data_IF_979643151228
#
_entry.id   IF_979643151228
#
_cell.length_a   1.000
_cell.length_b   1.000
_cell.length_c   1.000
_cell.angle_alpha   90.00
_cell.angle_beta   90.00
_cell.angle_gamma   90.00
#
_symmetry.space_group_name_H-M   'P 1'
#
loop_
_entity.id
_entity.type
_entity.pdbx_description
1 polymer ?
#
# COMPACT_ATOMS: atom_id res chain seq x y z
N UNK A 1 8.18 -35.94 42.69
CA UNK A 1 7.15 -34.04 43.04
C UNK A 1 8.25 -33.34 43.37
N UNK A 2 8.95 -33.94 44.33
CA UNK A 2 10.05 -32.20 44.85
C UNK A 2 10.73 -31.87 43.66
N UNK A 3 11.95 -33.02 42.86
CA UNK A 3 12.56 -32.64 41.29
C UNK A 3 11.96 -31.55 40.58
N UNK A 4 10.36 -31.99 40.22
CA UNK A 4 9.67 -31.65 39.52
C UNK A 4 9.53 -30.25 39.35
N UNK A 5 8.98 -30.02 40.35
CA UNK A 5 8.61 -28.56 41.38
C UNK A 5 9.97 -27.46 41.50
N UNK A 6 11.38 -27.91 41.77
CA UNK A 6 12.82 -27.04 41.77
C UNK A 6 12.57 -27.16 40.38
N UNK A 7 12.51 -28.08 39.08
CA UNK A 7 13.15 -27.71 38.03
C UNK A 7 12.02 -26.64 37.25
N UNK A 8 10.62 -26.65 37.62
CA UNK A 8 9.89 -25.77 37.13
C UNK A 8 10.02 -23.92 37.91
N UNK A 9 10.21 -24.31 39.46
CA UNK A 9 11.13 -22.92 39.91
C UNK A 9 12.15 -22.65 39.34
N UNK A 10 12.84 -22.93 38.37
CA UNK A 10 14.37 -23.02 38.01
C UNK A 10 14.31 -22.24 37.13
N UNK A 11 13.43 -22.64 36.20
CA UNK A 11 13.37 -22.50 34.89
C UNK A 11 12.29 -20.54 34.84
N UNK A 12 11.62 -20.67 35.41
CA UNK A 12 10.42 -19.58 35.69
C UNK A 12 11.30 -18.48 36.18
N UNK A 13 12.38 -18.61 37.30
CA UNK A 13 13.47 -17.49 38.01
C UNK A 13 14.06 -17.72 36.48
N UNK A 14 15.18 -18.35 35.66
CA UNK A 14 15.58 -18.17 34.67
C UNK A 14 15.12 -17.40 33.67
N UNK A 15 13.87 -17.49 33.32
CA UNK A 15 12.68 -16.40 32.40
C UNK A 15 12.74 -15.34 33.28
N UNK A 16 12.38 -14.65 34.11
CA UNK A 16 12.08 -13.63 35.24
C UNK A 16 13.44 -12.71 34.67
N UNK A 17 14.44 -14.06 35.25
CA UNK A 17 16.50 -12.72 34.95
C UNK A 17 15.91 -12.40 33.93
N UNK A 18 15.66 -13.38 32.75
CA UNK A 18 16.21 -12.82 31.21
C UNK A 18 15.44 -11.74 31.07
N UNK A 19 13.88 -11.33 31.46
CA UNK A 19 13.59 -10.46 31.40
C UNK A 19 14.14 -9.07 31.80
N UNK A 20 14.62 -9.11 33.12
CA UNK A 20 14.82 -8.17 33.78
C UNK A 20 16.35 -7.66 32.98
N UNK A 21 17.24 -8.99 32.77
CA UNK A 21 18.45 -7.88 32.15
C UNK A 21 18.17 -7.67 30.72
N UNK A 22 17.27 -7.89 29.67
CA UNK A 22 16.86 -7.10 28.83
C UNK A 22 15.80 -6.59 28.66
N UNK A 23 15.58 -5.40 29.98
CA UNK A 23 14.32 -4.66 29.50
C UNK A 23 14.09 -4.34 28.24
N UNK A 24 12.66 -4.47 27.54
CA UNK A 24 12.76 -4.31 25.82
C UNK A 24 12.75 -2.91 26.21
N UNK A 25 13.25 -2.13 25.31
CA UNK A 25 13.78 -0.99 25.60
C UNK A 25 12.61 -0.43 24.55
N UNK A 26 11.92 0.22 24.99
CA UNK A 26 10.49 1.16 24.06
C UNK A 26 11.42 1.94 23.33
N UNK A 27 10.49 1.79 22.11
CA UNK A 27 11.09 2.93 20.98
C UNK A 27 9.91 3.64 20.82
N UNK A 28 9.80 4.48 21.34
CA UNK A 28 8.42 5.80 20.82
C UNK A 28 8.80 6.22 19.60
N UNK A 29 7.59 6.27 18.98
CA UNK A 29 7.30 7.42 17.86
C UNK A 29 7.48 8.81 18.50
N UNK A 30 8.17 9.40 18.03
CA UNK A 30 8.37 11.16 18.34
C UNK A 30 8.08 12.14 17.40
N UNK A 31 7.57 11.06 15.72
CA UNK A 31 7.29 11.86 14.71
C UNK A 31 6.37 11.08 13.75
N UNK A 32 5.23 11.60 13.57
CA UNK A 32 4.40 11.18 12.14
C UNK A 32 4.45 12.48 11.50
N UNK A 33 4.44 12.34 9.84
CA UNK A 33 4.63 12.69 9.03
C UNK A 33 3.89 12.50 7.56
N UNK A 34 3.21 12.62 6.72
CA UNK A 34 2.58 12.35 5.24
C UNK A 34 4.08 12.63 4.04
N UNK A 35 4.27 11.42 3.84
CA UNK A 35 5.16 11.45 2.36
C UNK A 35 4.55 11.11 1.39
N UNK A 36 4.88 11.41 0.17
CA UNK A 36 4.56 11.09 -0.76
C UNK A 36 5.77 10.58 -1.66
N UNK A 37 4.92 9.76 -2.68
CA UNK A 37 6.33 9.25 -3.85
C UNK A 37 5.40 9.20 -5.43
N UNK A 38 6.21 9.25 -6.25
CA UNK A 38 5.45 9.84 -7.74
C UNK A 38 6.18 8.85 -8.46
N UNK A 39 5.54 8.39 -9.83
CA UNK A 39 6.05 7.88 -10.63
C UNK A 39 5.32 8.32 -11.81
N UNK A 40 5.65 8.07 -13.15
CA UNK A 40 5.32 8.56 -13.95
C UNK A 40 4.29 7.18 -14.49
N UNK A 41 3.03 7.36 -15.20
CA UNK A 41 2.34 7.09 -15.80
C UNK A 41 2.72 7.21 -17.69
N UNK A 42 2.98 6.10 -17.72
CA UNK A 42 3.05 6.08 -19.75
C UNK A 42 1.73 5.52 -20.39
N UNK A 43 1.06 4.91 -20.04
CA UNK A 43 -0.42 4.84 -20.55
C UNK A 43 -1.12 4.47 -19.38
N UNK A 44 -2.67 4.69 -20.06
CA UNK A 44 -3.84 4.00 -19.49
C UNK A 44 -4.84 4.09 -20.00
N UNK A 45 -5.50 2.75 -20.11
CA UNK A 45 -6.99 2.61 -20.70
C UNK A 45 -8.14 2.19 -19.75
N UNK A 46 -9.31 2.15 -19.89
CA UNK A 46 -10.44 1.43 -19.48
C UNK A 46 -10.67 0.08 -19.93
N UNK A 47 -10.88 -0.87 -19.14
CA UNK A 47 -11.35 -2.30 -19.72
C UNK A 47 -12.85 -2.73 -18.35
N UNK A 48 -13.62 -2.81 -19.27
CA UNK A 48 -15.06 -3.28 -18.81
C UNK A 48 -15.44 -4.59 -18.96
N UNK A 49 -15.65 -5.46 -17.72
CA UNK A 49 -15.55 -6.75 -17.39
C UNK A 49 -16.84 -7.17 -16.99
N UNK A 50 -17.34 -7.80 -17.32
CA UNK A 50 -19.18 -8.46 -17.41
C UNK A 50 -19.03 -9.53 -16.26
N UNK A 51 -20.06 -9.10 -15.22
CA UNK A 51 -19.92 -9.48 -13.79
C UNK A 51 -21.04 -11.09 -14.17
N UNK A 52 -20.96 -12.19 -14.37
CA UNK A 52 -21.97 -13.12 -14.60
C UNK A 52 -21.84 -13.84 -12.83
N UNK A 53 -23.24 -14.37 -13.24
CA UNK A 53 -23.89 -15.09 -12.02
C UNK A 53 -22.87 -16.53 -12.66
N UNK A 54 -22.93 -17.79 -11.32
CA UNK A 54 -22.64 -19.32 -11.53
C UNK A 54 -23.62 -20.04 -12.65
N UNK A 55 -25.22 -19.13 -13.30
CA UNK A 55 -25.68 -19.58 -14.51
C UNK A 55 -25.84 -19.27 -15.51
N UNK A 56 -24.83 -18.33 -16.03
CA UNK A 56 -24.49 -17.58 -17.33
C UNK A 56 -25.32 -16.09 -17.53
N UNK A 57 -25.89 -15.72 -16.42
CA UNK A 57 -26.64 -14.40 -16.26
C UNK A 57 -25.99 -13.04 -16.35
N UNK A 58 -25.73 -12.34 -17.03
CA UNK A 58 -25.00 -10.82 -16.59
C UNK A 58 -25.47 -10.38 -15.35
N UNK A 59 -24.91 -9.81 -14.58
CA UNK A 59 -25.43 -9.28 -13.46
C UNK A 59 -25.28 -7.80 -13.22
N UNK A 60 -24.41 -7.49 -13.81
CA UNK A 60 -23.59 -5.89 -14.52
C UNK A 60 -22.39 -6.11 -14.68
N UNK A 61 -21.58 -4.91 -15.02
CA UNK A 61 -20.31 -4.65 -15.52
C UNK A 61 -19.69 -3.93 -14.50
N UNK A 62 -18.20 -4.24 -14.35
CA UNK A 62 -17.21 -3.67 -13.45
C UNK A 62 -16.01 -2.83 -14.46
N UNK A 63 -16.14 -1.61 -14.19
CA UNK A 63 -14.69 -1.03 -15.01
C UNK A 63 -13.32 -1.16 -14.40
N UNK A 64 -12.70 -1.00 -15.07
CA UNK A 64 -10.88 -0.95 -14.30
C UNK A 64 -10.42 -0.16 -15.07
N UNK A 65 -9.32 0.22 -14.60
CA UNK A 65 -8.38 1.59 -15.37
C UNK A 65 -7.19 0.42 -15.28
N UNK A 66 -6.23 0.20 -16.51
CA UNK A 66 -5.50 -0.33 -16.83
C UNK A 66 -4.38 0.61 -16.87
N UNK A 67 -3.04 0.82 -16.24
CA UNK A 67 -2.31 1.78 -16.73
C UNK A 67 -0.79 1.20 -16.10
N UNK A 68 0.05 1.69 -16.96
CA UNK A 68 1.26 1.56 -17.05
C UNK A 68 2.48 2.38 -16.08
N UNK A 69 3.15 2.16 -15.33
CA UNK A 69 3.95 3.06 -14.31
C UNK A 69 5.36 2.69 -14.65
N UNK A 70 5.85 3.66 -14.86
CA UNK A 70 7.25 3.68 -15.26
C UNK A 70 8.32 3.39 -13.48
N UNK A 71 9.30 2.29 -14.15
CA UNK A 71 10.08 2.03 -12.81
C UNK A 71 11.24 1.14 -13.34
N UNK A 72 12.60 2.22 -13.03
CA UNK A 72 13.74 2.48 -14.03
C UNK A 72 13.43 2.67 -15.34
N UNK A 73 13.91 1.71 -16.09
CA UNK A 73 13.91 1.26 -17.83
C UNK A 73 12.80 0.14 -18.24
N UNK A 74 12.15 -0.15 -17.28
CA UNK A 74 10.99 -1.39 -16.82
C UNK A 74 9.82 -0.37 -17.07
N UNK A 75 8.66 -0.72 -17.41
CA UNK A 75 7.39 -0.56 -17.67
C UNK A 75 6.51 -1.87 -16.83
N UNK A 76 5.58 -1.47 -15.19
CA UNK A 76 4.59 -1.97 -14.61
C UNK A 76 3.50 -1.88 -14.76
N UNK A 77 2.44 -2.98 -15.22
CA UNK A 77 1.28 -3.05 -15.37
C UNK A 77 0.79 -2.95 -14.06
N UNK A 78 -0.32 -2.32 -14.21
CA UNK A 78 -1.15 -1.84 -12.66
C UNK A 78 -2.87 -2.23 -13.35
N UNK A 79 -3.73 -2.54 -12.74
CA UNK A 79 -4.99 -2.93 -12.87
C UNK A 79 -5.69 -2.39 -11.55
N UNK A 80 -6.61 -0.91 -11.77
CA UNK A 80 -7.62 -0.91 -10.28
C UNK A 80 -8.75 -0.96 -10.81
N UNK A 81 -9.85 -1.14 -9.89
CA UNK A 81 -11.19 -0.92 -10.35
C UNK A 81 -11.41 0.54 -9.96
N UNK A 82 -12.39 1.11 -11.14
CA UNK A 82 -12.63 2.73 -11.53
C UNK A 82 -13.13 3.39 -9.88
N UNK A 83 -14.34 2.31 -9.10
CA UNK A 83 -14.92 3.26 -8.25
C UNK A 83 -13.83 2.87 -6.88
N UNK A 84 -12.54 2.23 -6.98
CA UNK A 84 -11.48 2.70 -5.80
C UNK A 84 -10.60 3.30 -5.86
N UNK A 85 -10.23 3.77 -7.23
CA UNK A 85 -9.35 4.60 -7.49
C UNK A 85 -9.54 6.12 -6.77
N UNK A 86 -8.80 6.86 -7.32
CA UNK A 86 -9.22 8.47 -7.29
C UNK A 86 -8.42 8.85 -8.26
N UNK A 87 -9.30 9.80 -9.18
CA UNK A 87 -8.36 10.19 -10.24
C UNK A 87 -8.51 11.87 -10.46
N UNK A 88 -7.37 12.20 -10.47
CA UNK A 88 -7.31 13.71 -10.60
C UNK A 88 -6.22 14.52 -12.23
N UNK A 89 -6.80 15.31 -12.22
CA UNK A 89 -6.12 15.91 -13.11
C UNK A 89 -4.80 16.61 -12.60
N UNK A 90 -3.83 16.04 -14.12
CA UNK A 90 -2.10 16.89 -13.74
C UNK A 90 -2.16 17.97 -13.71
N UNK A 91 -1.28 18.53 -12.87
CA UNK A 91 -0.95 19.61 -13.42
C UNK A 91 0.31 20.12 -13.76
N UNK A 92 0.87 18.88 -14.18
CA UNK A 92 2.33 18.65 -14.58
C UNK A 92 2.13 18.22 -16.45
N UNK A 93 3.21 18.61 -17.52
CA UNK A 93 3.27 17.80 -18.07
C UNK A 93 2.84 16.45 -18.71
N UNK A 94 2.69 15.34 -17.43
CA UNK A 94 2.65 14.14 -17.68
C UNK A 94 1.68 13.78 -16.61
N UNK A 95 2.01 12.75 -16.68
CA UNK A 95 0.46 11.80 -15.58
C UNK A 95 1.51 11.13 -15.07
N UNK A 96 1.03 11.13 -13.65
CA UNK A 96 1.74 10.09 -13.01
C UNK A 96 1.01 9.60 -11.57
N UNK A 97 1.33 8.28 -11.01
CA UNK A 97 0.97 8.23 -9.36
C UNK A 97 1.41 8.89 -8.49
N UNK A 98 0.88 9.13 -7.32
CA UNK A 98 1.04 9.55 -6.38
C UNK A 98 0.90 8.37 -5.15
N UNK A 99 1.76 8.13 -4.44
CA UNK A 99 1.78 7.05 -3.34
C UNK A 99 1.78 7.84 -2.37
N UNK A 100 0.79 7.72 -1.15
CA UNK A 100 0.87 8.07 0.29
C UNK A 100 0.90 7.73 1.06
N UNK A 101 2.04 7.55 2.31
CA UNK A 101 2.51 6.92 3.30
C UNK A 101 2.29 7.90 4.52
N UNK A 102 2.11 6.80 5.66
CA UNK A 102 2.20 7.90 7.15
C UNK A 102 3.26 7.44 7.64
N UNK A 103 3.99 8.30 7.74
CA UNK A 103 5.90 8.03 7.92
C UNK A 103 6.41 7.75 9.64
N UNK A 104 6.53 6.89 10.55
CA UNK A 104 6.47 6.90 11.61
C UNK A 104 8.00 6.57 11.94
N UNK A 105 8.79 8.34 12.70
CA UNK A 105 10.16 8.20 13.23
C UNK A 105 10.05 8.15 14.78
N UNK A 106 11.02 7.01 14.82
CA UNK A 106 11.09 6.51 16.29
C UNK A 106 12.49 7.03 16.85
N UNK A 107 12.47 7.06 18.38
CA UNK A 107 13.42 7.69 19.03
C UNK A 107 15.29 7.59 18.60
N UNK A 108 15.22 6.05 17.93
CA UNK A 108 16.50 5.81 17.35
C UNK A 108 17.14 6.03 15.85
N UNK A 109 16.09 7.03 15.47
CA UNK A 109 15.86 7.21 14.47
C UNK A 109 15.47 6.23 13.26
N UNK A 110 15.26 5.24 13.41
CA UNK A 110 15.00 4.29 12.81
C UNK A 110 13.17 4.66 11.76
N UNK A 111 12.69 4.83 10.49
CA UNK A 111 11.33 5.15 10.46
C UNK A 111 10.24 3.60 9.92
N UNK A 112 8.67 3.91 9.65
CA UNK A 112 8.32 3.28 9.46
C UNK A 112 7.48 3.63 8.66
N UNK A 113 7.28 3.66 7.21
CA UNK A 113 6.13 4.03 6.02
C UNK A 113 4.97 3.04 6.35
N UNK A 114 4.01 2.92 6.58
CA UNK A 114 2.51 2.98 6.33
C UNK A 114 1.68 3.32 5.30
N UNK A 115 1.56 2.48 4.40
CA UNK A 115 0.87 3.19 2.71
C UNK A 115 -0.77 3.38 3.34
N UNK A 116 -0.90 4.31 2.70
CA UNK A 116 -2.24 4.94 3.62
C UNK A 116 -3.13 5.16 2.10
N UNK A 117 -2.89 4.99 0.86
CA UNK A 117 -3.67 5.44 -0.54
C UNK A 117 -2.74 5.69 -1.56
N UNK A 118 -3.12 5.89 -2.84
CA UNK A 118 -2.85 6.13 -4.10
C UNK A 118 -3.45 7.32 -4.93
N UNK A 119 -3.13 8.49 -5.37
CA UNK A 119 -4.18 8.79 -6.59
C UNK A 119 -3.56 8.70 -8.14
N UNK A 120 -4.13 8.90 -8.70
CA UNK A 120 -3.66 8.87 -10.35
C UNK A 120 -3.91 10.34 -10.55
N UNK A 121 -2.85 11.03 -11.25
CA UNK A 121 -3.14 12.32 -11.63
C UNK A 121 -2.77 12.38 -13.39
N UNK A 122 -4.22 12.28 -14.22
CA UNK A 122 -3.63 12.56 -15.55
C UNK A 122 -3.62 13.53 -16.52
N UNK A 123 -3.04 13.13 -17.47
CA UNK A 123 -3.05 14.73 -18.43
C UNK A 123 -4.09 15.17 -19.10
N UNK A 124 -4.90 15.78 -19.64
CA UNK A 124 -6.14 16.08 -20.55
C UNK A 124 -6.27 15.49 -21.63
N UNK A 125 -5.08 15.05 -22.22
CA UNK A 125 -4.92 13.83 -23.23
C UNK A 125 -5.34 12.59 -22.59
N UNK A 126 -4.83 12.16 -21.96
CA UNK A 126 -5.22 10.71 -20.97
C UNK A 126 -6.54 10.68 -20.46
N UNK A 127 -6.63 11.70 -19.74
CA UNK A 127 -8.23 11.74 -19.28
C UNK A 127 -9.23 11.95 -20.69
N UNK A 128 -8.91 12.50 -22.03
CA UNK A 128 -9.66 12.32 -22.52
C UNK A 128 -10.13 11.11 -23.37
N UNK A 129 -8.46 10.10 -23.60
CA UNK A 129 -8.91 8.84 -24.20
C UNK A 129 -9.58 7.45 -23.00
N UNK A 130 -9.54 7.97 -22.10
CA UNK A 130 -10.56 7.14 -20.89
C UNK A 130 -11.84 7.31 -21.32
N UNK A 131 -12.19 8.75 -21.71
CA UNK A 131 -13.79 9.03 -21.97
C UNK A 131 -14.10 7.93 -23.52
N UNK A 132 -13.68 8.51 -24.53
CA UNK A 132 -13.42 7.47 -25.60
C UNK A 132 -13.67 6.48 -25.73
N UNK A 133 -12.83 5.22 -24.76
CA UNK A 133 -13.33 3.65 -24.80
C UNK A 133 -13.75 3.14 -24.33
N UNK A 134 -15.42 4.01 -23.84
CA UNK A 134 -16.95 3.54 -23.70
C UNK A 134 -17.20 3.41 -25.09
#
# INVERSE_FOLDING_TARGET
MKKALFATFCITALFVLIILMFPFKENPVIETKTVSIQQEIVYAYVTTEMLTNGYGGVHGHQDYICYGVQDGDNILDKEDRMDCVTMRKSEKEHSYIEYYYERRIYEDGTYYDRYTGAALYLTDDMLKNLRTSN
#
